data_IF_844619267153
#
_entry.id   IF_844619267153
#
_cell.length_a   1.000
_cell.length_b   1.000
_cell.length_c   1.000
_cell.angle_alpha   90.00
_cell.angle_beta   90.00
_cell.angle_gamma   90.00
#
_symmetry.space_group_name_H-M   'P 1'
#
loop_
_entity.id
_entity.type
_entity.pdbx_description
1 polymer ?
#
# COMPACT_ATOMS: atom_id res chain seq x y z
N UNK A 1 13.65 7.52 -22.99
CA UNK A 1 13.16 5.95 -22.12
C UNK A 1 12.00 5.73 -22.58
N UNK A 2 11.56 4.93 -22.79
CA UNK A 2 10.04 3.93 -22.54
C UNK A 2 9.11 4.53 -21.13
N UNK A 3 7.88 4.35 -21.38
CA UNK A 3 6.86 5.03 -20.53
C UNK A 3 7.65 3.89 -19.28
N UNK A 4 7.09 4.47 -18.37
CA UNK A 4 6.98 3.46 -16.90
C UNK A 4 5.93 3.36 -16.38
N UNK A 5 5.30 2.20 -15.65
CA UNK A 5 4.13 1.69 -14.61
C UNK A 5 4.74 1.43 -13.63
N UNK A 6 4.16 1.92 -12.34
CA UNK A 6 4.17 0.95 -10.85
C UNK A 6 2.28 0.69 -10.55
N UNK A 7 2.53 -0.26 -9.91
CA UNK A 7 1.55 -0.60 -8.96
C UNK A 7 1.27 -1.02 -7.81
N UNK A 8 0.21 -0.50 -6.78
CA UNK A 8 0.32 -0.71 -5.63
C UNK A 8 -1.65 -0.96 -5.18
N UNK A 9 -1.61 -1.31 -4.11
CA UNK A 9 -3.06 -1.29 -3.61
C UNK A 9 -3.68 -0.21 -2.37
N UNK A 10 -4.70 -0.14 -2.91
CA UNK A 10 -5.62 1.21 -1.91
C UNK A 10 -6.91 0.05 -0.96
N UNK A 11 -6.94 0.25 0.10
CA UNK A 11 -6.42 0.52 1.27
C UNK A 11 -5.04 -0.65 0.86
N UNK A 12 -3.80 -0.45 1.57
CA UNK A 12 -2.52 -1.01 1.36
C UNK A 12 -2.68 -2.15 2.49
N UNK A 13 -1.76 -3.11 2.06
CA UNK A 13 -1.43 -4.18 3.12
C UNK A 13 -2.58 -5.29 2.76
N UNK A 14 -2.64 -6.41 3.88
CA UNK A 14 -3.14 -7.34 4.15
C UNK A 14 -4.73 -7.14 3.97
N UNK A 15 -5.64 -8.10 2.74
CA UNK A 15 -6.82 -7.72 2.95
C UNK A 15 -7.74 -8.95 4.26
N UNK A 16 -8.54 -8.38 4.79
CA UNK A 16 -9.80 -9.14 5.27
C UNK A 16 -10.44 -10.46 4.37
N UNK A 17 -10.84 -11.81 4.79
CA UNK A 17 -11.78 -12.39 3.67
C UNK A 17 -13.02 -11.57 3.95
N UNK A 18 -13.80 -11.80 2.90
CA UNK A 18 -14.84 -10.57 2.58
C UNK A 18 -14.54 -9.06 2.61
N UNK A 19 -13.79 -9.04 2.74
CA UNK A 19 -13.02 -7.51 2.75
C UNK A 19 -12.85 -7.18 0.66
N UNK A 20 -12.49 -5.52 0.78
CA UNK A 20 -11.92 -5.08 -0.53
C UNK A 20 -10.90 -4.45 -0.57
N UNK A 21 -10.28 -4.17 -1.58
CA UNK A 21 -9.34 -3.36 -1.95
C UNK A 21 -9.05 -2.75 -3.81
N UNK A 22 -8.55 -2.19 -4.29
CA UNK A 22 -8.12 -1.84 -5.23
C UNK A 22 -6.84 -1.52 -6.02
N UNK A 23 -6.39 -2.42 -6.73
CA UNK A 23 -5.72 -2.63 -7.06
C UNK A 23 -5.09 -1.39 -8.38
N UNK A 24 -3.90 -0.80 -8.21
CA UNK A 24 -3.88 0.47 -8.80
C UNK A 24 -2.52 0.28 -9.58
N UNK A 25 -2.82 0.88 -11.46
CA UNK A 25 -1.57 0.88 -11.94
C UNK A 25 -1.98 1.99 -12.34
N UNK A 26 -0.09 3.06 -12.23
CA UNK A 26 -0.09 4.52 -12.83
C UNK A 26 0.73 4.35 -13.32
N UNK A 27 0.64 5.05 -14.84
CA UNK A 27 1.68 4.98 -15.93
C UNK A 27 1.79 6.53 -16.34
N UNK A 28 3.10 6.72 -16.67
CA UNK A 28 3.10 8.36 -17.16
C UNK A 28 2.62 8.63 -18.93
N UNK A 29 1.65 7.67 -19.20
CA UNK A 29 1.05 8.35 -20.34
C UNK A 29 -0.56 8.33 -19.61
N UNK A 30 -1.44 9.28 -20.36
CA UNK A 30 -2.99 9.43 -20.09
C UNK A 30 -3.65 8.60 -21.07
N UNK A 31 -2.94 7.98 -21.93
CA UNK A 31 -4.02 6.78 -23.11
C UNK A 31 -2.59 5.25 -22.85
N UNK A 32 -3.71 4.38 -23.79
CA UNK A 32 -3.56 3.19 -24.17
C UNK A 32 -4.08 2.15 -22.82
N UNK A 33 -3.55 1.01 -23.46
CA UNK A 33 -4.49 -0.01 -22.34
C UNK A 33 -3.27 -0.86 -21.65
N UNK A 34 -4.29 -1.29 -19.94
CA UNK A 34 -3.48 -1.80 -19.03
C UNK A 34 -4.04 -2.90 -18.58
N UNK A 35 -3.16 -3.33 -18.60
CA UNK A 35 -3.55 -5.43 -18.36
C UNK A 35 -2.95 -5.77 -17.07
N UNK A 36 -3.83 -6.43 -16.72
CA UNK A 36 -3.30 -6.84 -15.08
C UNK A 36 -2.75 -8.53 -15.47
N UNK A 37 -2.25 -8.86 -14.82
CA UNK A 37 -1.26 -10.31 -14.62
C UNK A 37 -1.61 -11.00 -13.31
N UNK A 38 -2.13 -12.05 -12.84
CA UNK A 38 -1.95 -12.39 -11.35
C UNK A 38 -1.63 -13.86 -11.64
N UNK A 39 0.01 -14.20 -11.28
CA UNK A 39 0.67 -15.42 -11.02
C UNK A 39 0.70 -15.72 -12.58
N UNK A 40 1.20 -14.64 -13.42
CA UNK A 40 1.52 -14.98 -14.57
C UNK A 40 0.29 -14.90 -15.87
N UNK A 41 -0.85 -15.05 -15.52
CA UNK A 41 -1.68 -15.45 -16.22
C UNK A 41 -2.43 -14.05 -16.70
N UNK A 42 -2.93 -13.39 -17.23
CA UNK A 42 -3.88 -12.10 -17.83
C UNK A 42 -4.84 -12.42 -16.97
N UNK A 43 -5.90 -11.59 -16.67
CA UNK A 43 -7.17 -11.28 -16.24
C UNK A 43 -7.86 -10.08 -16.75
N UNK A 44 -7.56 -8.92 -16.39
CA UNK A 44 -8.44 -8.40 -17.24
C UNK A 44 -7.57 -7.17 -18.02
N UNK A 45 -8.11 -6.18 -18.77
CA UNK A 45 -7.55 -5.42 -19.65
C UNK A 45 -8.77 -4.31 -19.26
N UNK A 46 -8.48 -3.09 -19.01
CA UNK A 46 -8.57 -2.23 -18.97
C UNK A 46 -7.99 -0.50 -19.83
N UNK A 47 -8.81 0.41 -20.13
CA UNK A 47 -8.03 1.46 -20.67
C UNK A 47 -7.66 2.22 -19.41
N UNK A 48 -6.41 2.83 -19.68
CA UNK A 48 -6.51 4.04 -18.83
C UNK A 48 -7.61 5.24 -18.47
N UNK A 49 -7.70 5.77 -17.29
CA UNK A 49 -8.25 7.13 -16.77
C UNK A 49 -7.77 7.80 -16.69
N UNK A 50 -6.98 9.00 -17.21
CA UNK A 50 -6.06 9.97 -17.48
C UNK A 50 -4.84 8.86 -16.99
N UNK A 51 -3.95 9.11 -15.55
CA UNK A 51 -2.43 8.11 -16.00
C UNK A 51 -2.77 7.13 -15.03
N UNK A 52 -3.76 6.26 -14.99
CA UNK A 52 -4.02 5.02 -14.40
C UNK A 52 -5.49 4.29 -14.54
N UNK A 53 -5.50 3.28 -14.22
CA UNK A 53 -6.31 2.03 -14.26
C UNK A 53 -6.41 1.26 -12.61
N UNK A 54 -7.32 0.94 -12.59
CA UNK A 54 -7.82 0.39 -11.09
C UNK A 54 -8.58 -1.18 -11.32
N UNK A 55 -8.23 -1.83 -10.41
CA UNK A 55 -8.82 -3.37 -10.91
C UNK A 55 -9.96 -3.38 -9.39
N UNK A 56 -10.52 -3.66 -9.29
CA UNK A 56 -11.52 -4.03 -7.83
C UNK A 56 -11.46 -4.95 -7.53
N UNK A 57 -11.05 -5.56 -6.18
CA UNK A 57 -11.29 -6.70 -5.29
C UNK A 57 -12.28 -6.31 -4.67
N UNK A 58 -13.30 -7.29 -4.38
CA UNK A 58 -14.80 -7.26 -3.60
C UNK A 58 -14.90 -8.59 -3.14
N UNK A 59 -15.49 -8.37 -1.67
CA UNK A 59 -16.00 -9.93 -1.31
C UNK A 59 -14.74 -10.84 -1.60
N UNK A 60 -13.23 -10.54 -0.39
CA UNK A 60 -12.23 -10.98 -0.95
C UNK A 60 -12.05 -12.29 -0.61
N UNK A 61 -11.25 -13.18 -1.28
CA UNK A 61 -11.42 -14.72 -0.51
C UNK A 61 -9.60 -15.43 -1.09
N UNK A 62 -8.97 -16.54 -0.47
CA UNK A 62 -8.00 -17.03 -0.55
C UNK A 62 -8.05 -17.18 -1.90
N UNK A 63 -8.79 -17.44 -2.91
CA UNK A 63 -8.24 -17.40 -4.11
C UNK A 63 -7.80 -16.16 -4.94
N UNK A 64 -7.93 -14.92 -4.22
CA UNK A 64 -7.59 -13.34 -4.45
C UNK A 64 -5.90 -13.12 -4.04
N UNK A 65 -5.72 -14.09 -3.06
CA UNK A 65 -4.06 -13.69 -2.97
C UNK A 65 -3.35 -14.38 -3.85
N UNK A 66 -1.95 -13.50 -3.91
CA UNK A 66 -1.10 -13.72 -5.35
C UNK A 66 -0.19 -12.70 -5.67
N UNK A 67 0.87 -13.03 -6.84
CA UNK A 67 1.43 -12.05 -7.25
C UNK A 67 0.61 -11.20 -8.63
N UNK A 68 0.67 -9.92 -8.37
CA UNK A 68 0.03 -9.51 -9.23
C UNK A 68 1.04 -8.92 -10.02
N UNK A 69 0.86 -8.20 -11.47
CA UNK A 69 1.52 -7.39 -12.21
C UNK A 69 0.16 -6.61 -13.15
N UNK A 70 0.95 -4.86 -13.12
CA UNK A 70 0.39 -4.76 -14.49
C UNK A 70 1.16 -4.25 -15.87
N UNK A 71 0.86 -4.26 -17.06
CA UNK A 71 1.48 -4.30 -18.49
C UNK A 71 0.60 -3.22 -18.75
N UNK A 72 1.63 -2.05 -19.30
CA UNK A 72 1.09 -1.29 -20.20
C UNK A 72 1.22 -1.49 -21.61
N UNK A 73 0.49 -1.12 -22.44
CA UNK A 73 0.05 -1.70 -23.98
C UNK A 73 -0.27 -0.22 -24.76
N UNK A 74 0.46 -0.23 -25.68
CA UNK A 74 -0.18 0.60 -27.08
C UNK A 74 -0.24 -0.05 -28.13
N UNK A 75 -1.81 -0.40 -28.60
CA UNK A 75 -2.15 -1.33 -29.15
C UNK A 75 -2.00 -2.80 -28.99
N UNK A 76 -0.72 -3.78 -29.66
CA UNK A 76 -0.69 -4.70 -29.54
C UNK A 76 0.79 -4.86 -28.41
N UNK A 77 1.55 -3.69 -28.45
CA UNK A 77 2.90 -3.66 -28.09
C UNK A 77 2.85 -3.75 -26.74
N UNK A 78 3.48 -4.05 -25.76
CA UNK A 78 3.70 -4.20 -24.23
C UNK A 78 4.94 -3.25 -24.31
N UNK A 79 4.78 -1.63 -24.18
CA UNK A 79 5.89 -1.07 -23.90
C UNK A 79 6.13 -0.96 -21.88
N UNK A 80 5.97 -1.40 -21.33
CA UNK A 80 6.49 -1.49 -19.95
C UNK A 80 5.98 -2.58 -19.12
N UNK A 81 6.32 -2.64 -18.10
CA UNK A 81 5.96 -3.80 -16.59
C UNK A 81 5.92 -3.23 -15.56
N UNK A 82 5.30 -2.97 -14.58
CA UNK A 82 5.67 -2.96 -13.18
C UNK A 82 5.96 -3.57 -12.41
N UNK A 83 6.60 -3.48 -11.28
CA UNK A 83 6.97 -4.23 -10.08
C UNK A 83 5.81 -5.25 -9.83
N UNK A 84 6.08 -6.25 -9.08
CA UNK A 84 5.10 -7.54 -8.88
C UNK A 84 4.73 -6.81 -7.39
N UNK A 85 3.42 -7.08 -7.30
CA UNK A 85 2.61 -6.57 -6.05
C UNK A 85 1.76 -8.12 -5.45
N UNK A 86 2.39 -8.21 -4.07
CA UNK A 86 2.22 -9.14 -3.51
C UNK A 86 0.73 -8.83 -2.74
N UNK A 87 -0.79 -9.58 -3.07
CA UNK A 87 -1.95 -9.21 -2.30
C UNK A 87 -1.63 -10.61 -1.33
N UNK A 88 -2.31 -10.57 -0.44
CA UNK A 88 -2.48 -10.79 0.63
C UNK A 88 -3.89 -10.97 1.07
N UNK A 89 -4.87 -12.54 1.80
CA UNK A 89 -6.07 -12.61 2.49
C UNK A 89 -5.72 -12.85 3.56
N UNK A 90 -6.15 -12.59 4.68
CA UNK A 90 -6.23 -13.26 5.59
C UNK A 90 -7.35 -12.96 6.31
N UNK A 91 -7.66 -13.63 7.51
CA UNK A 91 -8.47 -13.39 8.66
C UNK A 91 -7.97 -12.58 9.64
N UNK A 92 -8.76 -11.64 10.56
CA UNK A 92 -8.42 -10.35 11.05
C UNK A 92 -8.56 -10.61 12.40
N UNK A 93 -7.76 -11.39 13.30
CA UNK A 93 -7.82 -11.57 14.96
C UNK A 93 -7.03 -10.73 16.06
N UNK A 94 -6.71 -9.79 15.03
CA UNK A 94 -6.28 -8.32 16.09
C UNK A 94 -7.09 -7.29 15.75
N UNK A 95 -7.23 -6.50 17.20
CA UNK A 95 -8.37 -4.86 16.95
C UNK A 95 -7.54 -4.21 15.96
N UNK A 96 -8.09 -3.00 14.99
CA UNK A 96 -7.42 -1.71 14.78
C UNK A 96 -6.51 -0.78 15.16
N UNK A 97 -5.57 -0.91 14.82
CA UNK A 97 -4.03 -0.46 15.63
C UNK A 97 -4.40 1.37 15.26
N UNK A 98 -4.28 2.32 16.09
CA UNK A 98 -4.35 3.77 15.90
C UNK A 98 -3.18 4.55 15.31
N UNK A 99 -2.91 5.01 14.06
CA UNK A 99 -2.25 5.72 13.66
C UNK A 99 -2.09 7.37 14.21
N UNK A 100 -1.54 7.58 15.14
CA UNK A 100 -0.56 9.42 15.27
C UNK A 100 0.88 9.80 14.65
N UNK A 101 0.73 11.28 14.71
CA UNK A 101 2.08 11.86 14.33
C UNK A 101 2.32 12.72 15.16
N UNK A 102 3.45 13.19 15.38
CA UNK A 102 3.65 14.34 16.55
C UNK A 102 5.11 14.75 16.06
N UNK A 103 4.91 16.13 15.81
CA UNK A 103 4.11 17.43 16.51
C UNK A 103 2.87 17.25 16.13
N UNK A 104 2.36 17.20 14.86
CA UNK A 104 1.03 17.59 14.09
C UNK A 104 1.49 16.86 12.76
N UNK A 105 0.44 17.02 12.05
CA UNK A 105 0.00 16.80 10.59
C UNK A 105 -0.07 17.76 9.85
N UNK A 106 0.61 19.26 10.37
CA UNK A 106 0.90 19.79 9.35
C UNK A 106 2.75 20.36 9.95
N UNK A 107 3.35 20.23 9.21
CA UNK A 107 5.13 20.45 9.58
C UNK A 107 5.36 21.56 8.85
N UNK A 108 6.52 22.26 9.23
CA UNK A 108 7.82 22.87 8.21
C UNK A 108 8.38 21.58 7.53
N UNK A 109 8.94 22.11 6.48
CA UNK A 109 10.20 21.44 6.15
C UNK A 109 11.62 21.66 6.68
N UNK A 110 12.49 20.50 6.92
CA UNK A 110 13.21 19.95 7.55
C UNK A 110 13.12 19.94 9.33
N UNK A 111 11.83 19.78 9.65
CA UNK A 111 11.33 19.14 11.08
C UNK A 111 11.51 18.14 11.07
N UNK A 112 11.36 17.39 12.58
CA UNK A 112 11.54 15.54 11.71
C UNK A 112 9.74 15.56 13.23
N UNK A 113 9.55 14.73 12.34
CA UNK A 113 7.86 13.88 12.65
C UNK A 113 8.40 12.51 13.07
N UNK A 114 7.33 11.79 14.10
CA UNK A 114 7.12 10.56 14.79
C UNK A 114 5.94 10.14 14.33
N UNK A 115 6.14 9.35 13.39
CA UNK A 115 4.19 8.52 13.60
C UNK A 115 4.40 6.86 14.58
N UNK A 116 3.18 7.03 15.15
CA UNK A 116 2.79 6.13 16.42
C UNK A 116 2.21 5.76 15.86
N UNK A 117 2.59 4.00 15.30
CA UNK A 117 1.08 2.80 15.40
C UNK A 117 0.78 2.50 16.61
N UNK A 118 0.00 2.49 17.18
CA UNK A 118 -0.65 1.70 18.72
C UNK A 118 -1.25 0.67 18.15
N UNK A 119 -1.16 -0.23 19.05
CA UNK A 119 -2.54 -1.47 18.80
C UNK A 119 -2.35 -1.65 20.35
N UNK A 120 -3.36 -2.02 21.01
CA UNK A 120 -3.71 -3.18 22.35
C UNK A 120 -3.43 -4.23 21.97
N UNK A 121 -2.01 -4.79 21.83
CA UNK A 121 -1.53 -6.18 21.73
C UNK A 121 -0.13 -6.22 21.68
N UNK A 122 0.22 -6.56 22.87
CA UNK A 122 2.04 -6.48 23.48
C UNK A 122 2.89 -7.13 22.92
N UNK A 123 2.92 -7.72 21.96
CA UNK A 123 3.61 -8.78 20.72
C UNK A 123 3.63 -8.38 19.33
N UNK A 124 2.61 -7.53 18.94
CA UNK A 124 2.11 -6.96 17.59
C UNK A 124 3.60 -5.87 17.07
N UNK A 125 4.09 -6.16 16.08
CA UNK A 125 4.46 -5.30 15.63
C UNK A 125 3.82 -4.60 13.91
N UNK A 126 4.29 -3.02 13.67
CA UNK A 126 3.50 -2.55 12.71
C UNK A 126 4.52 -2.47 11.64
N UNK A 127 3.58 -1.90 10.48
CA UNK A 127 4.01 -1.64 8.64
C UNK A 127 3.32 -0.19 9.29
N UNK A 128 3.95 0.65 8.43
CA UNK A 128 3.71 1.88 8.17
C UNK A 128 3.81 1.91 6.65
N UNK A 129 2.56 2.43 6.31
CA UNK A 129 2.43 2.87 4.54
C UNK A 129 2.34 4.40 4.81
N UNK A 130 2.63 4.92 3.01
CA UNK A 130 2.84 5.94 2.49
C UNK A 130 2.29 5.95 1.39
N UNK A 131 1.01 6.97 0.94
CA UNK A 131 0.65 6.36 -0.32
C UNK A 131 0.16 4.98 -1.06
N UNK A 132 0.08 4.21 0.16
CA UNK A 132 -0.02 2.72 -0.46
C UNK A 132 0.69 1.73 -0.21
N UNK A 133 2.28 2.43 -0.48
CA UNK A 133 3.56 1.81 -0.56
C UNK A 133 4.31 1.66 1.20
N UNK A 134 5.07 0.22 1.28
CA UNK A 134 5.51 -0.07 2.56
C UNK A 134 6.72 1.06 2.42
N UNK A 135 6.74 2.22 3.94
CA UNK A 135 7.48 2.65 3.79
C UNK A 135 8.67 2.37 4.76
N UNK A 136 8.45 1.66 5.38
CA UNK A 136 9.51 0.58 6.44
C UNK A 136 9.07 -0.52 7.10
N UNK A 137 10.12 -0.98 6.70
CA UNK A 137 9.84 -2.71 7.49
C UNK A 137 10.39 -2.90 8.63
N UNK A 138 9.39 -4.04 9.36
CA UNK A 138 9.72 -4.05 10.92
C UNK A 138 11.07 -4.92 11.47
N UNK A 139 12.25 -5.06 10.46
CA UNK A 139 13.08 -6.10 10.88
C UNK A 139 13.52 -5.00 11.88
N UNK A 140 13.58 -3.81 11.79
CA UNK A 140 14.84 -3.23 12.51
C UNK A 140 13.97 -2.65 13.77
N UNK A 141 13.49 -2.48 14.43
CA UNK A 141 12.75 -2.41 15.66
C UNK A 141 11.89 -2.93 16.32
N UNK A 142 11.38 -3.44 17.63
CA UNK A 142 10.64 -3.65 18.43
C UNK A 142 9.45 -2.46 18.93
N UNK A 143 9.47 -0.89 17.80
CA UNK A 143 9.32 -0.12 18.15
C UNK A 143 8.16 0.39 17.10
N UNK A 144 7.21 1.04 18.07
CA UNK A 144 5.70 1.59 17.18
C UNK A 144 6.01 2.49 16.42
N UNK A 145 6.83 3.16 16.68
CA UNK A 145 7.71 4.66 16.30
C UNK A 145 8.27 4.74 14.85
N UNK A 146 8.14 5.45 13.97
CA UNK A 146 8.74 5.29 12.98
C UNK A 146 8.88 6.86 12.54
N UNK A 147 10.32 7.54 12.94
CA UNK A 147 10.98 8.63 13.18
C UNK A 147 10.97 8.67 11.06
N UNK A 148 10.78 10.15 11.03
CA UNK A 148 11.16 10.86 9.58
C UNK A 148 11.95 12.20 10.31
N UNK A 149 13.36 12.06 10.23
CA UNK A 149 14.26 13.10 10.25
C UNK A 149 14.34 14.31 9.38
N UNK A 150 14.06 15.20 8.93
CA UNK A 150 14.38 16.43 8.20
C UNK A 150 13.37 16.32 6.85
N UNK A 151 12.01 16.12 7.38
CA UNK A 151 11.07 16.15 6.37
C UNK A 151 11.46 17.00 4.56
N UNK A 152 10.74 16.40 3.82
CA UNK A 152 10.27 17.11 2.48
C UNK A 152 9.59 16.98 2.10
N UNK A 153 9.10 18.54 0.91
CA UNK A 153 7.68 17.83 0.27
C UNK A 153 7.72 16.41 -0.35
N UNK A 154 8.58 15.75 -0.80
CA UNK A 154 8.36 14.19 -0.91
C UNK A 154 8.01 13.15 -0.05
N UNK A 155 8.04 13.90 1.49
CA UNK A 155 7.10 12.82 2.38
C UNK A 155 5.70 13.10 2.71
N UNK A 156 5.33 14.11 2.22
CA UNK A 156 3.74 14.48 2.22
C UNK A 156 2.99 13.36 1.53
N UNK A 157 1.74 13.10 2.16
CA UNK A 157 0.82 12.12 1.50
C UNK A 157 0.40 11.58 2.36
N UNK A 158 -0.52 10.46 1.88
CA UNK A 158 -1.48 9.82 3.38
C UNK A 158 -0.83 8.29 3.75
N UNK A 159 -0.62 8.57 5.41
CA UNK A 159 0.07 7.88 6.10
C UNK A 159 -0.69 6.77 6.50
N UNK A 160 -0.81 5.19 6.53
CA UNK A 160 -1.59 4.17 7.36
C UNK A 160 -0.51 3.16 7.70
N UNK A 161 -1.27 2.63 9.06
CA UNK A 161 -0.78 1.33 9.26
C UNK A 161 -1.31 -0.11 9.66
N UNK A 162 -0.30 -1.02 9.68
CA UNK A 162 -0.95 -2.30 9.88
C UNK A 162 -0.17 -3.10 10.72
N UNK A 163 -0.94 -4.05 11.68
CA UNK A 163 -0.48 -3.98 12.78
C UNK A 163 -0.26 -6.10 12.84
N UNK A 164 0.76 -7.09 12.89
CA UNK A 164 0.77 -8.21 13.24
C UNK A 164 1.56 -8.83 14.21
N UNK A 165 0.70 -10.08 14.57
CA UNK A 165 1.62 -11.06 16.14
C UNK A 165 3.32 -11.37 15.11
N UNK A 166 4.21 -11.39 15.84
CA UNK A 166 5.35 -11.84 15.42
C UNK A 166 5.61 -13.14 16.32
N UNK A 167 4.46 -13.94 16.02
CA UNK A 167 4.17 -15.52 16.36
C UNK A 167 4.08 -16.37 15.83
N UNK A 168 3.67 -17.47 15.79
CA UNK A 168 4.02 -18.90 14.76
C UNK A 168 2.32 -18.87 13.74
N UNK A 169 1.42 -18.02 14.29
CA UNK A 169 -0.02 -17.71 13.36
C UNK A 169 -0.26 -16.77 12.83
N UNK A 170 0.86 -15.91 12.76
CA UNK A 170 0.68 -14.23 11.86
C UNK A 170 -0.47 -13.70 12.14
N UNK A 171 -1.01 -13.45 12.90
CA UNK A 171 -2.28 -12.83 13.29
C UNK A 171 -2.37 -11.38 12.69
N UNK A 172 -3.05 -10.71 11.75
CA UNK A 172 -3.43 -9.19 10.84
C UNK A 172 -4.29 -8.72 11.70
N UNK A 173 -4.33 -7.54 11.98
CA UNK A 173 -4.97 -6.30 12.14
C UNK A 173 -5.83 -5.88 10.60
N UNK A 174 -6.85 -5.13 10.58
CA UNK A 174 -7.01 -4.22 9.62
C UNK A 174 -6.35 -2.97 10.07
N UNK A 175 -6.05 -2.50 8.48
CA UNK A 175 -5.45 -1.25 8.58
C UNK A 175 -6.35 0.10 9.04
N UNK A 176 -5.33 0.90 9.70
CA UNK A 176 -5.92 2.05 10.40
C UNK A 176 -6.20 2.98 9.62
N UNK A 177 -7.02 4.16 9.79
CA UNK A 177 -7.59 5.27 9.35
C UNK A 177 -6.33 6.00 8.65
N UNK A 178 -6.88 6.77 8.16
CA UNK A 178 -5.56 7.54 6.95
C UNK A 178 -5.54 8.62 7.57
N UNK A 179 -3.77 9.43 7.90
CA UNK A 179 -3.44 10.06 8.04
C UNK A 179 -2.50 11.32 7.33
N UNK A 180 -3.30 12.52 6.63
CA UNK A 180 -2.74 12.88 5.33
C UNK A 180 -1.71 13.83 6.43
N UNK A 181 -0.17 13.74 6.10
CA UNK A 181 0.99 14.63 6.27
C UNK A 181 1.16 15.55 5.31
N UNK A 182 0.94 17.35 5.69
CA UNK A 182 1.51 18.06 5.30
C UNK A 182 2.65 18.54 5.16
N UNK A 183 3.19 19.37 4.38
CA UNK A 183 5.38 20.03 4.55
C UNK A 183 4.65 21.39 4.25
N UNK A 184 4.66 22.39 4.89
CA UNK A 184 4.63 23.86 4.49
C UNK A 184 6.14 24.28 3.93
#
# INVERSE_FOLDING_TARGET
GGPTISIFQKPPGVIQLGGSTTICCSCQRDNGHVVLYKNGHQLHTLELNGSSAEFSISNATQQDAGAYSCHYLDGDAVLARSDTLEILVQEFHLPEPVLSVLPGHEVAAGADVVFRCTIAHPKAGCLLYLEGQVKSFPFLSKEQDYSLFHVRKGDEGRYSCQCFTRDVLFKWSAVSKTLDLVVR
#
